data_IF_426835554113
#
_entry.id   IF_426835554113
#
_cell.length_a   1.000
_cell.length_b   1.000
_cell.length_c   1.000
_cell.angle_alpha   90.00
_cell.angle_beta   90.00
_cell.angle_gamma   90.00
#
_symmetry.space_group_name_H-M   'P 1'
#
loop_
_entity.id
_entity.type
_entity.pdbx_description
1 polymer ?
#
# COMPACT_ATOMS: atom_id res chain seq x y z
N UNK A 1 13.72 4.19 -4.00
CA UNK A 1 12.88 3.40 -4.47
C UNK A 1 12.02 3.92 -5.15
N UNK A 2 11.73 4.06 -6.49
CA UNK A 2 11.10 4.52 -7.53
C UNK A 2 9.82 3.65 -8.01
N UNK A 3 9.15 3.81 -6.63
CA UNK A 3 7.60 2.95 -6.97
C UNK A 3 6.99 3.33 -8.61
N UNK A 4 6.94 4.73 -8.85
CA UNK A 4 6.52 5.45 -9.92
C UNK A 4 7.09 4.85 -11.39
N UNK A 5 7.76 3.94 -11.21
CA UNK A 5 9.22 3.26 -12.21
C UNK A 5 8.56 2.13 -12.33
N UNK A 6 7.78 1.68 -11.59
CA UNK A 6 7.42 -0.12 -11.46
C UNK A 6 6.61 -0.42 -12.99
N UNK A 7 6.97 -1.78 -13.13
CA UNK A 7 6.27 -1.78 -14.94
C UNK A 7 4.66 -2.38 -14.33
N UNK A 8 4.42 -2.92 -12.80
CA UNK A 8 3.25 -3.27 -12.72
C UNK A 8 1.91 -1.96 -12.55
N UNK A 9 2.77 -0.78 -12.29
CA UNK A 9 1.82 0.35 -12.46
C UNK A 9 1.45 1.27 -13.81
N UNK A 10 2.40 0.92 -14.70
CA UNK A 10 2.57 1.40 -16.03
C UNK A 10 1.58 0.43 -16.20
N UNK A 11 1.24 -0.96 -16.28
CA UNK A 11 0.25 -1.96 -16.65
C UNK A 11 -1.34 -1.52 -16.57
N UNK A 12 -1.76 -1.19 -15.01
CA UNK A 12 -2.42 -0.90 -14.27
C UNK A 12 -3.26 0.59 -14.62
N UNK A 13 -2.64 1.41 -15.33
CA UNK A 13 -2.72 2.89 -15.51
C UNK A 13 -3.12 2.47 -17.08
N UNK A 14 -2.64 1.73 -18.06
CA UNK A 14 -2.64 1.41 -19.10
C UNK A 14 -3.84 0.85 -19.16
N UNK A 15 -4.27 -0.75 -18.24
CA UNK A 15 -5.47 -1.15 -18.45
C UNK A 15 -5.97 -1.68 -16.55
N UNK A 16 -7.06 -0.18 -16.38
CA UNK A 16 -7.36 -0.19 -15.07
C UNK A 16 -8.23 -1.35 -14.38
N UNK A 17 -8.49 -1.94 -14.98
CA UNK A 17 -9.83 -3.33 -14.63
C UNK A 17 -8.34 -4.29 -13.83
N UNK A 18 -8.50 -4.21 -12.64
CA UNK A 18 -7.79 -5.28 -11.91
C UNK A 18 -8.88 -6.48 -11.11
N UNK A 19 -8.07 -7.07 -10.15
CA UNK A 19 -9.20 -8.27 -9.77
C UNK A 19 -7.78 -8.76 -8.52
N UNK A 20 -8.28 -8.60 -6.94
CA UNK A 20 -7.61 -8.62 -5.82
C UNK A 20 -8.05 -9.82 -5.34
N UNK A 21 -7.16 -10.61 -5.30
CA UNK A 21 -7.41 -12.07 -4.38
C UNK A 21 -7.05 -11.82 -3.15
N UNK A 22 -7.88 -12.09 -2.09
CA UNK A 22 -8.43 -12.10 -1.00
C UNK A 22 -8.01 -13.84 -0.43
N UNK A 23 -8.05 -14.23 0.78
CA UNK A 23 -8.01 -15.70 1.24
C UNK A 23 -9.51 -16.59 0.66
N UNK A 24 -10.77 -15.21 1.23
CA UNK A 24 -11.63 -15.53 1.24
C UNK A 24 -12.52 -15.39 -0.02
N UNK A 25 -12.31 -14.05 -0.37
CA UNK A 25 -13.12 -12.85 -1.10
C UNK A 25 -11.72 -12.89 -2.50
N UNK A 26 -12.73 -12.61 -3.34
CA UNK A 26 -12.07 -11.78 -4.71
C UNK A 26 -12.88 -10.44 -5.35
N UNK A 27 -12.11 -9.68 -5.10
CA UNK A 27 -12.93 -8.00 -5.61
C UNK A 27 -12.41 -8.07 -7.19
N UNK A 28 -13.39 -7.26 -7.76
CA UNK A 28 -12.85 -6.56 -9.18
C UNK A 28 -12.91 -4.97 -8.99
N UNK A 29 -12.27 -4.29 -9.32
CA UNK A 29 -12.39 -3.11 -9.43
C UNK A 29 -11.72 -2.17 -11.18
N UNK A 30 -11.72 -0.65 -10.44
CA UNK A 30 -10.68 0.04 -11.20
C UNK A 30 -10.19 0.67 -10.39
N UNK A 31 -8.34 0.06 -10.42
CA UNK A 31 -7.54 0.93 -10.11
C UNK A 31 -7.11 1.97 -10.50
N UNK A 32 -6.70 3.13 -9.51
CA UNK A 32 -6.32 4.62 -9.86
C UNK A 32 -5.53 5.53 -8.81
N UNK A 33 -5.08 6.21 -9.42
CA UNK A 33 -4.16 7.39 -8.57
C UNK A 33 -5.15 8.22 -7.85
N UNK A 34 -4.87 8.55 -6.43
CA UNK A 34 -5.29 9.13 -5.79
C UNK A 34 -6.00 10.63 -6.23
N UNK A 35 -6.79 11.32 -6.29
CA UNK A 35 -7.59 12.60 -6.55
C UNK A 35 -6.83 13.59 -6.17
N UNK A 36 -6.90 13.59 -4.63
CA UNK A 36 -7.04 15.15 -3.89
C UNK A 36 -6.02 14.56 -2.47
N UNK A 37 -6.06 15.56 -1.68
CA UNK A 37 -5.01 14.98 -0.35
C UNK A 37 -5.82 14.29 1.10
N UNK A 38 -7.15 14.64 0.72
CA UNK A 38 -8.09 13.87 1.03
C UNK A 38 -8.01 12.14 1.16
N UNK A 39 -7.70 11.84 -0.54
CA UNK A 39 -8.00 10.68 -0.63
C UNK A 39 -5.84 9.87 -0.03
N UNK A 40 -5.18 10.80 -0.30
CA UNK A 40 -3.69 10.80 0.19
C UNK A 40 -4.19 10.61 1.59
N UNK A 41 -4.52 11.07 2.06
CA UNK A 41 -4.10 10.96 3.71
C UNK A 41 -4.75 9.69 3.67
N UNK A 42 -6.49 9.68 3.45
CA UNK A 42 -6.72 8.22 3.89
C UNK A 42 -5.88 6.97 3.45
N UNK A 43 -5.55 6.96 2.43
CA UNK A 43 -4.36 6.32 2.11
C UNK A 43 -2.98 5.88 3.31
N UNK A 44 -2.46 6.92 3.46
CA UNK A 44 -2.03 7.02 5.03
C UNK A 44 -2.12 6.45 6.09
N UNK A 45 -3.54 7.07 6.07
CA UNK A 45 -4.13 6.47 7.21
C UNK A 45 -4.22 4.80 7.71
N UNK A 46 -4.63 4.21 6.46
CA UNK A 46 -4.81 2.82 6.49
C UNK A 46 -3.42 2.31 6.24
N UNK A 47 -2.41 2.76 5.63
CA UNK A 47 -1.13 2.00 5.36
C UNK A 47 -0.41 2.36 6.72
N UNK A 48 -0.24 3.25 7.00
CA UNK A 48 0.68 3.95 8.02
C UNK A 48 -0.04 3.80 9.74
N UNK A 49 -1.43 4.37 9.58
CA UNK A 49 -1.84 4.73 10.80
C UNK A 49 -1.79 3.32 12.27
N UNK A 50 -2.20 2.02 12.49
CA UNK A 50 -2.02 0.98 12.75
C UNK A 50 -1.13 -0.49 12.17
N UNK A 51 0.12 -0.49 13.25
CA UNK A 51 0.40 -1.55 12.64
C UNK A 51 -0.45 -2.92 12.98
N UNK A 52 -0.22 -4.13 12.73
CA UNK A 52 -0.89 -5.42 12.29
C UNK A 52 0.23 -6.36 12.79
N UNK A 53 -0.16 -7.45 13.55
CA UNK A 53 0.42 -8.45 14.37
C UNK A 53 2.08 -8.72 13.12
N UNK A 54 1.31 -8.93 12.12
CA UNK A 54 2.46 -9.66 10.93
C UNK A 54 3.40 -8.43 10.38
N UNK A 55 3.23 -7.08 10.79
CA UNK A 55 4.56 -6.27 10.57
C UNK A 55 5.58 -6.08 11.54
N UNK A 56 5.12 -6.80 12.58
CA UNK A 56 6.15 -7.26 13.77
C UNK A 56 7.60 -8.17 13.14
N UNK A 57 7.05 -9.06 12.39
CA UNK A 57 8.05 -9.92 11.31
C UNK A 57 8.29 -9.62 10.15
N UNK A 58 7.58 -8.15 9.48
CA UNK A 58 8.37 -7.80 8.69
C UNK A 58 9.05 -6.82 8.69
N UNK A 59 9.20 -5.59 9.89
CA UNK A 59 9.90 -4.95 10.68
C UNK A 59 11.24 -5.51 11.06
N UNK A 60 11.64 -6.94 11.01
CA UNK A 60 12.29 -7.72 11.48
C UNK A 60 13.36 -7.94 10.77
N UNK A 61 12.68 -8.55 9.09
CA UNK A 61 13.32 -8.60 8.22
C UNK A 61 14.18 -7.67 7.25
N UNK A 62 13.02 -6.36 7.43
CA UNK A 62 13.67 -5.27 6.58
C UNK A 62 14.66 -3.95 7.64
N UNK A 63 14.18 -4.04 8.76
CA UNK A 63 15.37 -3.27 9.63
C UNK A 63 16.13 -3.97 11.11
N UNK A 64 16.75 -3.36 11.47
CA UNK A 64 17.66 -3.98 12.70
C UNK A 64 17.60 -3.75 14.02
N UNK A 65 17.77 -4.79 14.66
CA UNK A 65 17.09 -4.38 16.33
C UNK A 65 15.53 -5.24 16.41
N UNK A 66 15.19 -5.18 17.62
CA UNK A 66 13.80 -5.53 17.79
C UNK A 66 13.01 -4.44 17.27
N UNK A 67 11.48 -5.18 16.89
CA UNK A 67 10.39 -3.91 15.98
C UNK A 67 10.04 -3.69 17.29
N UNK A 68 9.78 -2.80 16.85
CA UNK A 68 8.67 -1.79 17.72
C UNK A 68 7.55 -0.88 17.16
N UNK A 69 6.60 -0.55 17.69
CA UNK A 69 4.81 -0.05 17.10
C UNK A 69 6.11 1.43 15.80
N UNK A 70 6.47 2.12 16.82
CA UNK A 70 7.23 3.31 15.49
C UNK A 70 7.81 2.77 14.77
N UNK A 71 9.06 1.98 14.90
CA UNK A 71 9.61 1.22 13.88
C UNK A 71 8.96 0.70 12.33
N UNK A 72 7.43 0.29 12.79
CA UNK A 72 6.74 0.20 11.82
C UNK A 72 6.14 0.89 10.67
N UNK A 73 5.76 2.12 11.95
CA UNK A 73 5.37 3.43 11.16
C UNK A 73 6.55 3.47 10.43
N UNK A 74 7.29 4.14 10.74
CA UNK A 74 8.07 4.80 9.93
C UNK A 74 8.81 4.10 8.92
N UNK A 75 8.83 2.39 8.77
CA UNK A 75 9.14 2.04 7.56
C UNK A 75 7.87 1.92 6.93
N UNK A 76 6.77 1.90 7.04
CA UNK A 76 5.65 1.82 6.03
C UNK A 76 5.52 3.35 5.44
N UNK A 77 5.87 4.39 6.82
CA UNK A 77 5.46 5.57 5.51
C UNK A 77 6.55 5.97 4.83
N UNK A 78 8.37 5.69 5.54
CA UNK A 78 9.03 5.46 3.75
C UNK A 78 8.56 4.66 2.96
N UNK A 79 8.30 3.42 3.04
CA UNK A 79 7.81 2.70 1.60
C UNK A 79 6.23 3.42 1.04
N UNK A 80 5.44 3.81 1.84
CA UNK A 80 4.37 4.91 1.22
C UNK A 80 4.85 6.31 0.49
N UNK A 81 5.72 6.79 1.02
CA UNK A 81 6.89 7.88 0.33
C UNK A 81 7.20 7.48 -0.74
N UNK A 82 8.31 6.96 -0.82
CA UNK A 82 8.96 6.26 -1.89
C UNK A 82 8.58 5.52 -2.93
N UNK A 83 7.02 4.92 -2.95
CA UNK A 83 6.33 4.42 -3.64
C UNK A 83 5.27 5.46 -4.45
N UNK A 84 4.20 4.54 -5.01
CA UNK A 84 3.09 5.46 -5.54
C UNK A 84 1.88 4.18 -5.54
N UNK A 85 0.95 4.53 -4.54
CA UNK A 85 -0.21 4.88 -3.80
C UNK A 85 -0.92 4.41 -5.20
N UNK A 86 -2.41 3.83 -4.85
CA UNK A 86 -3.24 3.55 -5.83
C UNK A 86 -4.19 2.56 -5.12
N UNK A 87 -5.49 3.68 -5.82
CA UNK A 87 -6.88 3.36 -4.97
C UNK A 87 -7.95 2.32 -5.70
N UNK A 88 -8.21 1.29 -5.64
CA UNK A 88 -9.15 0.71 -5.90
C UNK A 88 -10.51 0.54 -5.90
N UNK A 89 -11.28 1.26 -6.43
CA UNK A 89 -12.66 1.84 -6.30
C UNK A 89 -13.14 0.08 -6.97
N UNK A 90 -13.42 -0.57 -5.87
CA UNK A 90 -14.40 -2.22 -5.70
C UNK A 90 -15.40 -2.69 -5.99
N UNK A 91 -15.76 -2.90 -7.12
CA UNK A 91 -17.59 -3.50 -7.40
C UNK A 91 -17.72 -5.02 -7.00
N UNK A 92 -18.58 -4.61 -5.83
CA UNK A 92 -19.22 -6.20 -5.42
C UNK A 92 -19.16 -7.16 -6.31
#
# INVERSE_FOLDING_TARGET
MTGEHALWLKNIRAHPRVTLRFRRDTLTGIARDPRNDAERQAAHDAFCGSPHPFDYGENLLHRKGLPTRTKIIELHTAWLEGGTPVIVDATL
#
